data_IF_116891059206
#
_entry.id   IF_116891059206
#
_cell.length_a   1.000
_cell.length_b   1.000
_cell.length_c   1.000
_cell.angle_alpha   90.00
_cell.angle_beta   90.00
_cell.angle_gamma   90.00
#
_symmetry.space_group_name_H-M   'P 1'
#
loop_
_entity.id
_entity.type
_entity.pdbx_description
1 polymer ?
#
# COMPACT_ATOMS: atom_id res chain seq x y z
N UNK A 1 7.64 -9.42 -11.66
CA UNK A 1 9.09 -9.36 -10.62
C UNK A 1 9.58 -10.57 -9.16
N UNK A 2 8.53 -11.22 -8.60
CA UNK A 2 8.84 -12.18 -7.76
C UNK A 2 9.77 -13.56 -8.21
N UNK A 3 9.27 -13.76 -9.93
CA UNK A 3 9.83 -14.98 -10.43
C UNK A 3 11.60 -14.82 -10.61
N UNK A 4 11.88 -13.71 -10.72
CA UNK A 4 13.13 -13.19 -11.44
C UNK A 4 14.46 -13.03 -10.27
N UNK A 5 13.41 -12.36 -9.11
CA UNK A 5 14.14 -12.36 -7.18
C UNK A 5 14.28 -13.68 -7.08
N UNK A 6 13.38 -14.57 -7.40
CA UNK A 6 13.73 -16.16 -7.06
C UNK A 6 14.68 -16.87 -7.60
N UNK A 7 14.58 -16.63 -8.82
CA UNK A 7 15.65 -17.43 -9.82
C UNK A 7 17.03 -17.20 -9.68
N UNK A 8 17.18 -15.81 -9.20
CA UNK A 8 18.62 -15.39 -9.25
C UNK A 8 19.30 -14.95 -8.15
N UNK A 9 18.05 -15.29 -6.87
CA UNK A 9 18.45 -15.50 -5.03
C UNK A 9 18.92 -13.89 -5.16
N UNK A 10 18.34 -12.57 -5.65
CA UNK A 10 18.73 -11.39 -5.53
C UNK A 10 17.49 -10.72 -4.47
N UNK A 11 17.71 -9.59 -4.36
CA UNK A 11 16.50 -8.82 -3.70
C UNK A 11 16.26 -7.72 -4.36
N UNK A 12 15.23 -7.27 -4.39
CA UNK A 12 14.87 -5.78 -5.36
C UNK A 12 14.08 -5.54 -4.18
N UNK A 13 14.34 -3.76 -4.41
CA UNK A 13 13.69 -2.15 -4.21
C UNK A 13 12.49 -2.06 -5.41
N UNK A 14 12.28 -1.69 -5.07
CA UNK A 14 10.81 -0.89 -6.01
C UNK A 14 10.27 0.39 -5.51
N UNK A 15 9.86 1.62 -6.08
CA UNK A 15 9.06 2.62 -5.45
C UNK A 15 7.57 2.58 -6.54
N UNK A 16 6.38 2.21 -5.94
CA UNK A 16 5.50 2.04 -6.46
C UNK A 16 4.49 3.23 -6.02
N UNK A 17 3.81 3.84 -7.37
CA UNK A 17 2.95 5.17 -6.90
C UNK A 17 1.32 4.36 -6.50
N UNK A 18 1.27 3.25 -7.38
CA UNK A 18 -0.05 2.65 -7.41
C UNK A 18 0.13 1.18 -6.49
N UNK A 19 -1.02 1.68 -5.82
CA UNK A 19 -1.24 0.20 -4.26
C UNK A 19 -1.70 -0.98 -5.18
N UNK A 20 -2.22 -1.08 -6.06
CA UNK A 20 -3.14 -2.50 -6.81
C UNK A 20 -1.41 -2.82 -7.15
N UNK A 21 -0.63 -2.21 -7.95
CA UNK A 21 0.15 -3.30 -8.67
C UNK A 21 1.39 -3.21 -7.60
N UNK A 22 1.51 -2.58 -6.77
CA UNK A 22 2.57 -2.69 -5.69
C UNK A 22 2.14 -4.00 -4.35
N UNK A 23 0.46 -4.14 -3.94
CA UNK A 23 -0.25 -5.16 -3.51
C UNK A 23 0.25 -6.58 -4.66
N UNK A 24 -0.12 -6.82 -5.76
CA UNK A 24 0.38 -8.23 -7.02
C UNK A 24 1.91 -7.76 -6.83
N UNK A 25 2.44 -7.40 -7.01
CA UNK A 25 3.91 -7.74 -7.36
C UNK A 25 5.33 -8.05 -6.39
N UNK A 26 4.49 -7.44 -5.06
CA UNK A 26 5.59 -7.41 -3.98
C UNK A 26 5.32 -8.60 -3.13
N UNK A 27 6.40 -8.78 -2.23
CA UNK A 27 6.33 -10.07 -1.48
C UNK A 27 5.85 -9.19 -0.03
N UNK A 28 6.62 -7.94 0.34
CA UNK A 28 6.82 -7.13 1.44
C UNK A 28 6.10 -5.50 0.67
N UNK A 29 5.86 -4.60 1.99
CA UNK A 29 5.78 -3.44 1.26
C UNK A 29 6.13 -2.45 2.75
N UNK A 30 6.63 -1.31 2.20
CA UNK A 30 7.29 -0.64 3.22
C UNK A 30 6.13 1.20 2.88
N UNK A 31 5.31 1.27 3.61
CA UNK A 31 4.22 2.14 3.88
C UNK A 31 5.44 3.82 4.45
N UNK A 32 5.26 4.72 3.73
CA UNK A 32 6.05 5.89 4.15
C UNK A 32 5.17 6.82 4.37
N UNK A 33 5.04 7.55 5.41
CA UNK A 33 4.65 8.92 6.39
C UNK A 33 5.46 9.76 6.72
N UNK A 34 5.71 11.61 5.89
CA UNK A 34 6.73 12.28 6.19
C UNK A 34 8.25 12.27 6.63
N UNK A 35 8.38 11.44 5.67
CA UNK A 35 9.80 11.07 5.72
C UNK A 35 10.38 10.07 6.14
N UNK A 36 9.35 8.86 6.92
CA UNK A 36 9.66 7.90 8.01
C UNK A 36 8.66 6.62 7.28
N UNK A 37 9.16 5.45 7.89
CA UNK A 37 8.69 4.26 7.89
C UNK A 37 7.60 4.63 8.87
N UNK A 38 5.94 4.43 8.15
CA UNK A 38 5.29 4.00 8.64
C UNK A 38 4.59 2.54 9.61
N UNK A 39 4.81 1.85 8.60
CA UNK A 39 4.95 0.14 8.48
C UNK A 39 5.10 -0.60 7.67
N UNK A 40 6.22 -1.26 7.88
CA UNK A 40 6.43 -2.48 6.81
C UNK A 40 6.37 -4.00 7.43
N UNK A 41 5.63 -5.07 6.08
CA UNK A 41 5.33 -5.65 6.13
C UNK A 41 4.54 -6.34 4.93
N UNK A 42 3.47 -7.38 5.46
CA UNK A 42 3.32 -8.44 3.97
C UNK A 42 1.34 -7.15 3.50
N UNK A 43 1.31 -7.11 2.15
CA UNK A 43 0.53 -6.29 1.75
C UNK A 43 -1.03 -6.77 2.47
N UNK A 44 -1.24 -8.25 2.57
CA UNK A 44 -2.19 -8.30 3.40
C UNK A 44 -2.61 -7.38 4.66
N UNK A 45 -1.50 -7.26 5.48
CA UNK A 45 -1.75 -6.70 6.90
C UNK A 45 -1.30 -5.10 7.13
N UNK A 46 -0.80 -4.59 5.49
CA UNK A 46 -0.42 -3.27 5.85
C UNK A 46 -1.39 -2.69 4.53
N UNK A 47 -2.21 -3.11 3.62
CA UNK A 47 -3.19 -2.42 2.51
C UNK A 47 -4.66 -2.66 3.63
N UNK A 48 -5.15 -2.22 3.92
CA UNK A 48 -6.26 -1.66 5.08
C UNK A 48 -6.57 -0.41 4.65
N UNK A 49 -8.05 0.11 5.40
CA UNK A 49 -8.88 1.34 5.12
C UNK A 49 -8.14 2.06 5.82
N UNK A 50 -7.93 1.75 7.27
CA UNK A 50 -7.11 2.78 8.07
C UNK A 50 -5.93 3.08 7.91
N UNK A 51 -4.80 2.35 7.00
CA UNK A 51 -3.61 2.27 6.74
C UNK A 51 -3.58 3.53 5.91
N UNK A 52 -4.32 3.16 4.85
CA UNK A 52 -4.69 3.95 3.69
C UNK A 52 -5.40 5.51 4.06
N UNK A 53 -5.68 5.59 4.46
CA UNK A 53 -6.07 6.81 4.96
C UNK A 53 -5.34 7.29 5.61
N UNK A 54 -4.22 7.04 6.84
CA UNK A 54 -3.31 7.66 7.20
C UNK A 54 -2.42 8.44 6.26
N UNK A 55 -2.10 7.16 5.38
CA UNK A 55 -0.79 7.57 4.38
C UNK A 55 -0.83 7.95 3.22
N UNK A 56 -1.96 7.84 2.72
CA UNK A 56 -2.45 8.58 1.59
C UNK A 56 -3.24 9.26 1.29
N UNK A 57 -4.30 9.58 2.40
CA UNK A 57 -5.14 10.61 2.70
C UNK A 57 -6.47 10.38 1.77
N UNK A 58 -6.86 9.49 1.81
CA UNK A 58 -7.90 8.94 0.68
C UNK A 58 -9.01 7.84 1.76
N UNK A 59 -10.42 7.97 1.70
CA UNK A 59 -11.37 7.23 2.32
C UNK A 59 -11.16 6.05 0.92
N UNK A 60 -11.03 4.87 1.07
CA UNK A 60 -10.98 3.44 -0.03
C UNK A 60 -11.75 1.95 0.52
N UNK A 61 -12.33 1.31 0.11
CA UNK A 61 -12.57 0.35 0.22
C UNK A 61 -11.29 -1.00 -0.47
N UNK A 62 -10.62 -1.67 0.77
CA UNK A 62 -10.00 -2.70 0.35
C UNK A 62 -10.79 -3.96 -0.06
N UNK A 63 -10.96 -5.38 -0.84
CA UNK A 63 -11.24 -5.82 -1.25
C UNK A 63 -10.30 -7.11 -1.75
N UNK A 64 -10.59 -8.61 -1.44
CA UNK A 64 -9.59 -9.08 -2.05
C UNK A 64 -9.76 -9.71 -3.20
N UNK A 65 -9.10 -9.66 -4.35
CA UNK A 65 -8.93 -10.13 -5.56
C UNK A 65 -7.42 -11.53 -5.76
N UNK A 66 -8.06 -12.57 -5.90
CA UNK A 66 -7.07 -13.51 -6.00
C UNK A 66 -6.26 -13.61 -4.85
N UNK A 67 -6.32 -13.20 -3.71
CA UNK A 67 -5.50 -13.58 -2.33
C UNK A 67 -4.62 -12.68 -2.10
N UNK A 68 -5.07 -11.48 -2.83
CA UNK A 68 -4.18 -10.06 -2.68
C UNK A 68 -5.15 -8.62 -2.29
N UNK A 69 -4.87 -8.34 -1.42
CA UNK A 69 -5.84 -6.64 -1.46
C UNK A 69 -5.76 -6.36 -2.71
N UNK A 70 -6.90 -5.67 -2.65
CA UNK A 70 -7.56 -4.58 -3.81
C UNK A 70 -7.80 -3.47 -3.14
N UNK A 71 -7.41 -2.42 -3.96
CA UNK A 71 -7.97 -1.01 -3.41
C UNK A 71 -8.57 0.01 -4.54
N UNK A 72 -9.65 0.22 -3.88
CA UNK A 72 -10.89 0.90 -4.79
C UNK A 72 -10.95 2.36 -3.76
N UNK A 73 -10.50 3.24 -4.32
CA UNK A 73 -10.55 5.17 -3.63
C UNK A 73 -11.93 5.41 -4.09
N UNK A 74 -12.66 5.58 -2.78
CA UNK A 74 -14.02 6.22 -2.68
C UNK A 74 -14.25 8.00 -2.82
N UNK A 75 -13.16 8.54 -1.65
CA UNK A 75 -12.82 10.20 -1.92
C UNK A 75 -11.75 10.65 -1.10
N UNK A 76 -11.41 11.14 -1.42
CA UNK A 76 -10.19 12.00 -0.91
C UNK A 76 -10.47 12.97 0.46
N UNK A 77 -9.55 12.49 1.71
CA UNK A 77 -9.62 13.02 2.85
C UNK A 77 -9.41 14.47 2.91
N UNK A 78 -10.14 15.42 2.40
CA UNK A 78 -9.25 16.86 2.48
C UNK A 78 -9.50 17.07 3.91
N UNK A 79 -8.53 17.75 4.30
CA UNK A 79 -8.52 18.52 5.69
C UNK A 79 -9.64 19.46 5.70
N UNK A 80 -10.84 18.67 6.21
CA UNK A 80 -12.40 19.99 6.45
C UNK A 80 -12.88 19.25 7.71
N UNK A 81 -11.89 19.87 8.50
CA UNK A 81 -12.44 20.40 9.80
C UNK A 81 -10.93 20.83 10.75
N UNK A 82 -10.12 21.83 10.36
CA UNK A 82 -9.86 22.55 11.45
C UNK A 82 -11.07 23.40 11.45
N UNK A 83 -11.59 22.96 12.72
CA UNK A 83 -12.25 24.01 12.85
C UNK A 83 -11.88 25.52 13.40
N UNK A 84 -12.14 26.59 13.02
CA UNK A 84 -12.21 27.46 13.97
C UNK A 84 -12.96 27.56 14.94
#
# INVERSE_FOLDING_TARGET
MSSLVKEKKISAVMAIHDLNLASRFSDKLVMLKDGKVYAAGEPKALLNEVNIGQVYGIEAMVMNAMGRPYVVPLRSLTEAAVCD
#
